data_IF_578938009786
#
_entry.id   IF_578938009786
#
_cell.length_a   1.000
_cell.length_b   1.000
_cell.length_c   1.000
_cell.angle_alpha   90.00
_cell.angle_beta   90.00
_cell.angle_gamma   90.00
#
_symmetry.space_group_name_H-M   'P 1'
#
loop_
_entity.id
_entity.type
_entity.pdbx_description
1 polymer ?
#
# COMPACT_ATOMS: atom_id res chain seq x y z
N UNK A 1 3.33 -1.90 -11.90
CA UNK A 1 4.67 -3.18 -12.36
C UNK A 1 4.96 -2.85 -13.62
N UNK A 2 4.66 -2.57 -14.69
CA UNK A 2 5.79 -2.59 -15.73
C UNK A 2 6.12 -1.47 -15.84
N UNK A 3 6.03 0.12 -15.67
CA UNK A 3 6.76 1.00 -15.63
C UNK A 3 7.67 0.85 -14.83
N UNK A 4 7.95 0.16 -13.88
CA UNK A 4 8.88 0.00 -12.97
C UNK A 4 9.82 -0.91 -13.04
N UNK A 5 9.28 -2.25 -14.27
CA UNK A 5 10.11 -2.88 -14.80
C UNK A 5 11.20 -2.37 -15.79
N UNK A 6 10.33 -1.68 -16.64
CA UNK A 6 11.43 -0.56 -17.36
C UNK A 6 12.46 -0.12 -17.10
N UNK A 7 11.69 1.10 -15.88
CA UNK A 7 12.79 1.55 -15.01
C UNK A 7 13.84 1.39 -14.59
N UNK A 8 14.15 -0.33 -14.07
CA UNK A 8 14.82 -1.24 -13.57
C UNK A 8 15.82 -1.59 -14.59
N UNK A 9 15.17 -1.79 -16.08
CA UNK A 9 16.08 -2.09 -17.18
C UNK A 9 16.62 -1.00 -17.38
N UNK A 10 16.63 0.14 -17.27
CA UNK A 10 17.21 1.26 -17.84
C UNK A 10 18.56 1.63 -16.59
N UNK A 11 17.89 1.47 -15.45
CA UNK A 11 18.50 1.56 -14.18
C UNK A 11 20.65 0.16 -13.69
N UNK A 12 19.89 -0.95 -14.50
CA UNK A 12 20.24 -1.76 -14.64
C UNK A 12 21.81 -1.55 -15.60
N UNK A 13 21.37 -0.93 -16.71
CA UNK A 13 22.19 -0.30 -17.82
C UNK A 13 22.99 0.14 -17.32
N UNK A 14 23.08 1.13 -16.58
CA UNK A 14 23.71 2.04 -15.90
C UNK A 14 24.12 1.49 -14.86
N UNK A 15 24.10 -0.08 -14.09
CA UNK A 15 25.12 -0.42 -13.31
C UNK A 15 24.44 0.45 -11.76
N UNK A 16 23.27 0.91 -11.88
CA UNK A 16 22.45 1.04 -10.56
C UNK A 16 21.95 0.22 -9.85
N UNK A 17 21.58 0.27 -8.86
CA UNK A 17 20.28 -1.24 -8.28
C UNK A 17 18.93 -1.20 -8.61
N UNK A 18 18.70 -2.20 -8.97
CA UNK A 18 17.03 -2.01 -8.86
C UNK A 18 16.05 -1.32 -8.26
N UNK A 19 14.85 -0.31 -8.24
CA UNK A 19 13.88 0.22 -7.13
C UNK A 19 12.98 -0.89 -7.07
N UNK A 20 13.01 -1.45 -5.77
CA UNK A 20 11.72 -2.03 -5.09
C UNK A 20 10.36 -1.31 -4.78
N UNK A 21 9.41 -1.43 -4.88
CA UNK A 21 8.36 -0.63 -4.31
C UNK A 21 7.75 -1.12 -3.90
N UNK A 22 6.77 -0.47 -2.68
CA UNK A 22 5.59 -1.22 -2.15
C UNK A 22 4.47 -0.59 -1.76
N UNK A 23 3.44 -0.55 -2.36
CA UNK A 23 2.02 -0.06 -2.33
C UNK A 23 1.14 -0.68 -1.07
N UNK A 24 0.83 0.09 0.02
CA UNK A 24 -0.51 -0.32 0.42
C UNK A 24 -1.23 0.49 0.83
N UNK A 25 -2.39 -0.57 0.87
CA UNK A 25 -4.14 0.46 0.69
C UNK A 25 -4.43 0.35 2.14
N UNK A 26 -5.30 1.28 2.52
CA UNK A 26 -6.16 1.18 3.94
C UNK A 26 -6.92 2.57 3.80
N UNK A 27 -8.72 2.03 4.44
CA UNK A 27 -9.21 2.85 4.59
C UNK A 27 -9.88 2.69 6.28
N UNK A 28 -9.94 4.00 6.19
CA UNK A 28 -10.90 4.62 7.93
C UNK A 28 -10.65 5.57 8.02
N UNK A 29 -11.11 6.33 9.66
CA UNK A 29 -11.26 7.45 9.89
C UNK A 29 -10.07 8.37 9.91
N UNK A 30 -9.80 9.23 9.19
CA UNK A 30 -8.80 10.32 9.38
C UNK A 30 -9.46 11.92 9.56
N UNK A 31 -8.74 12.59 10.07
CA UNK A 31 -8.65 14.31 9.97
C UNK A 31 -7.93 15.03 8.72
N UNK A 32 -8.34 15.89 7.79
CA UNK A 32 -7.65 16.28 6.70
C UNK A 32 -7.95 17.27 6.65
N UNK A 33 -6.89 17.94 6.34
CA UNK A 33 -7.15 19.79 6.46
C UNK A 33 -5.31 20.66 6.23
N UNK A 34 -5.73 21.88 6.19
CA UNK A 34 -4.63 22.63 6.22
C UNK A 34 -3.84 22.90 7.85
N UNK A 35 -2.75 22.18 7.87
CA UNK A 35 -2.04 22.54 9.40
C UNK A 35 -1.35 23.94 9.60
N UNK A 36 -1.47 24.80 9.85
CA UNK A 36 -0.86 26.06 10.01
C UNK A 36 -0.03 25.86 11.74
N UNK A 37 1.22 26.27 11.52
CA UNK A 37 1.74 26.48 12.65
C UNK A 37 2.07 28.03 12.38
N UNK A 38 1.94 29.08 11.97
CA UNK A 38 2.30 30.47 11.45
C UNK A 38 3.07 30.48 10.79
N UNK A 39 4.37 29.76 10.55
CA UNK A 39 5.59 29.60 9.58
C UNK A 39 5.19 28.40 8.32
N UNK A 40 4.50 27.26 8.59
CA UNK A 40 4.16 26.56 7.38
C UNK A 40 2.58 26.04 7.69
N UNK A 41 2.49 26.31 6.04
CA UNK A 41 0.91 25.54 5.95
C UNK A 41 1.08 24.53 5.38
N UNK A 42 0.79 23.17 5.67
CA UNK A 42 0.48 21.89 5.12
C UNK A 42 -1.42 21.39 4.56
N UNK A 43 -1.11 20.75 3.47
CA UNK A 43 -2.53 20.32 3.44
C UNK A 43 -2.21 18.80 3.84
N UNK A 44 -2.62 18.48 4.43
CA UNK A 44 -2.15 16.66 4.92
C UNK A 44 -3.25 15.97 5.80
N UNK A 45 -2.84 14.69 6.11
CA UNK A 45 -4.16 13.87 6.81
C UNK A 45 -3.68 13.13 8.28
N UNK A 46 -4.17 13.44 9.20
CA UNK A 46 -3.68 12.98 10.69
C UNK A 46 -4.71 11.46 11.11
N UNK A 47 -4.21 10.86 11.44
CA UNK A 47 -5.11 9.81 12.48
C UNK A 47 -4.73 8.51 12.70
N UNK A 48 -5.39 7.51 13.60
CA UNK A 48 -5.01 5.94 13.81
C UNK A 48 -5.50 5.40 12.44
N UNK A 49 -5.98 5.68 11.40
CA UNK A 49 -6.06 4.75 9.59
C UNK A 49 -4.41 5.12 9.08
N UNK A 50 -3.66 6.23 9.52
CA UNK A 50 -2.54 6.11 8.94
C UNK A 50 -1.72 5.69 9.74
N UNK A 51 -1.13 5.08 10.84
CA UNK A 51 -0.59 4.73 11.88
C UNK A 51 -0.49 2.60 11.48
N UNK A 52 -2.24 2.79 10.99
CA UNK A 52 -2.35 1.22 10.61
C UNK A 52 -1.71 1.02 8.97
N UNK A 53 -1.86 1.72 8.29
CA UNK A 53 -1.37 2.07 7.15
C UNK A 53 0.04 2.01 7.16
N UNK A 54 0.62 2.58 7.84
CA UNK A 54 2.48 2.19 8.01
C UNK A 54 2.58 1.13 8.69
N UNK A 55 1.83 0.33 9.72
CA UNK A 55 2.21 -0.93 9.78
C UNK A 55 1.96 -1.95 8.58
N UNK A 56 0.78 -2.13 7.96
CA UNK A 56 0.63 -2.80 7.12
C UNK A 56 1.62 -2.58 5.83
N UNK A 57 1.94 -1.11 5.68
CA UNK A 57 2.96 -0.95 4.80
C UNK A 57 4.55 -2.42 5.37
N UNK A 58 4.66 -1.84 6.39
CA UNK A 58 6.21 -2.89 7.27
C UNK A 58 5.78 -4.15 6.94
N UNK A 59 4.75 -5.14 6.91
CA UNK A 59 3.94 -5.81 6.82
C UNK A 59 4.02 -6.69 5.41
N UNK A 60 3.08 -5.52 4.71
CA UNK A 60 3.79 -5.80 3.50
C UNK A 60 5.37 -6.07 2.82
N UNK A 61 5.59 -5.28 3.21
CA UNK A 61 7.15 -5.14 2.64
C UNK A 61 7.76 -6.44 3.19
N UNK A 62 7.99 -7.07 4.46
CA UNK A 62 8.49 -8.05 4.54
C UNK A 62 7.79 -9.75 4.43
N UNK A 63 6.12 -9.57 3.86
CA UNK A 63 5.98 -10.51 2.65
C UNK A 63 6.38 -10.34 1.30
N UNK A 64 7.02 -9.41 1.03
CA UNK A 64 7.36 -9.48 -0.29
C UNK A 64 6.59 -8.86 -1.47
N UNK A 65 5.36 -8.05 -1.31
CA UNK A 65 4.38 -7.78 -1.95
C UNK A 65 4.54 -6.77 -2.76
N UNK A 66 4.19 -6.58 -3.71
CA UNK A 66 4.06 -5.21 -4.31
C UNK A 66 3.17 -4.28 -4.16
N UNK A 67 1.74 -5.51 -3.91
CA UNK A 67 0.97 -4.49 -3.54
C UNK A 67 0.17 -5.36 -2.81
N UNK A 68 -0.66 -4.25 -1.56
CA UNK A 68 -1.19 -5.43 -0.22
C UNK A 68 -2.57 -4.15 -0.25
N UNK A 69 -3.82 -4.77 0.15
CA UNK A 69 -4.71 -4.06 0.72
C UNK A 69 -5.04 -4.34 2.38
N UNK A 70 -5.57 -3.85 2.58
CA UNK A 70 -6.33 -3.79 3.93
C UNK A 70 -7.61 -5.17 4.04
N UNK A 71 -8.20 -6.10 5.00
CA UNK A 71 -9.59 -6.58 5.10
C UNK A 71 -10.43 -4.77 4.61
N UNK A 72 -10.09 -3.50 5.49
CA UNK A 72 -11.14 -2.70 5.78
C UNK A 72 -11.13 -2.32 4.38
N UNK A 73 -10.17 -2.09 3.87
CA UNK A 73 -10.10 -1.11 2.35
C UNK A 73 -10.91 -2.16 1.36
N UNK A 74 -11.13 -3.28 1.33
CA UNK A 74 -11.58 -4.44 0.66
C UNK A 74 -13.06 -4.63 0.75
N UNK A 75 -13.04 -4.17 1.86
CA UNK A 75 -15.04 -4.50 2.62
C UNK A 75 -16.00 -2.91 1.83
N UNK A 76 -14.78 -1.82 1.62
CA UNK A 76 -14.91 -0.17 1.49
C UNK A 76 -15.59 -0.72 -0.20
N UNK A 77 -14.24 -1.32 -0.55
CA UNK A 77 -14.33 -1.13 -2.31
C UNK A 77 -15.36 -2.27 -2.78
N UNK A 78 -15.62 -3.36 -2.03
CA UNK A 78 -17.11 -4.10 -2.50
C UNK A 78 -16.13 -5.21 -3.28
N UNK A 79 -17.39 -5.73 -4.54
CA UNK A 79 -16.74 -6.58 -5.27
C UNK A 79 -16.17 -6.31 -6.70
N UNK A 80 -15.66 -5.18 -6.68
CA UNK A 80 -15.57 -4.32 -7.78
C UNK A 80 -13.84 -4.43 -7.73
N UNK A 81 -13.65 -5.27 -7.91
CA UNK A 81 -11.74 -5.00 -7.63
C UNK A 81 -11.71 -4.76 -9.50
N UNK A 82 -10.65 -4.06 -10.18
CA UNK A 82 -10.46 -3.73 -11.39
C UNK A 82 -10.25 -4.90 -12.15
N UNK A 83 -10.78 -5.06 -13.56
CA UNK A 83 -10.71 -5.91 -14.65
C UNK A 83 -8.78 -6.47 -14.33
N UNK A 84 -8.77 -7.64 -14.39
CA UNK A 84 -7.18 -8.25 -14.28
C UNK A 84 -6.78 -8.06 -13.14
N UNK A 85 -7.45 -8.31 -11.69
CA UNK A 85 -6.84 -7.92 -10.34
C UNK A 85 -7.73 -8.94 -9.62
N UNK A 86 -7.02 -9.66 -8.26
CA UNK A 86 -7.89 -10.53 -7.43
C UNK A 86 -6.79 -9.81 -5.80
N UNK A 87 -7.87 -10.23 -5.15
CA UNK A 87 -7.16 -9.75 -3.78
C UNK A 87 -7.19 -11.47 -3.09
N UNK A 88 -6.12 -11.90 -2.62
CA UNK A 88 -5.41 -12.92 -1.82
C UNK A 88 -5.12 -12.72 -0.45
N UNK A 89 -5.59 -14.04 0.38
CA UNK A 89 -5.21 -13.12 2.08
C UNK A 89 -4.08 -13.88 1.96
N UNK A 90 -3.00 -13.15 2.67
CA UNK A 90 -1.77 -13.17 3.28
C UNK A 90 -1.66 -13.95 4.36
N UNK A 91 -0.65 -15.03 4.83
CA UNK A 91 -0.94 -15.74 5.84
C UNK A 91 -0.22 -14.98 6.55
N UNK A 92 -0.93 -14.79 8.10
CA UNK A 92 -0.02 -14.22 8.95
C UNK A 92 0.13 -14.76 10.56
N UNK A 93 0.73 -15.06 11.62
CA UNK A 93 1.44 -15.70 12.25
C UNK A 93 0.72 -14.56 13.60
N UNK A 94 -1.09 -15.58 14.08
CA UNK A 94 -1.35 -14.55 15.00
C UNK A 94 -2.47 -14.13 14.80
N UNK A 95 -3.37 -13.58 15.20
CA UNK A 95 -4.32 -12.54 15.28
C UNK A 95 -4.26 -11.25 14.88
N UNK A 96 -4.25 -10.97 13.81
CA UNK A 96 -3.64 -9.69 13.20
C UNK A 96 -4.64 -8.89 12.73
N UNK A 97 -5.15 -7.62 13.12
CA UNK A 97 -5.82 -6.97 12.83
C UNK A 97 -5.43 -5.78 12.12
N UNK A 98 -6.08 -4.57 10.91
CA UNK A 98 -6.63 -5.50 9.95
C UNK A 98 -6.25 -6.50 9.19
N UNK A 99 -6.64 -7.60 8.53
CA UNK A 99 -6.04 -8.93 7.43
C UNK A 99 -5.20 -8.40 6.72
N UNK A 100 -4.40 -9.02 5.91
CA UNK A 100 -3.76 -8.36 5.12
C UNK A 100 -3.90 -9.38 3.83
N UNK A 101 -4.43 -8.57 2.18
CA UNK A 101 -4.60 -9.51 1.13
C UNK A 101 -3.56 -8.66 0.19
N UNK A 102 -2.95 -9.60 -0.41
CA UNK A 102 -1.93 -9.15 -1.66
C UNK A 102 -2.81 -8.89 -2.91
N UNK A 103 -2.77 -8.18 -4.02
CA UNK A 103 -3.45 -7.51 -5.10
C UNK A 103 -2.50 -8.18 -6.30
N UNK A 104 -2.80 -9.63 -6.69
CA UNK A 104 -2.11 -10.19 -7.72
C UNK A 104 -3.25 -9.78 -9.16
N UNK A 105 -2.40 -10.06 -9.99
CA UNK A 105 -2.72 -9.86 -11.78
C UNK A 105 -3.82 -11.20 -11.73
N UNK A 106 -5.00 -10.97 -12.47
CA UNK A 106 -5.58 -12.41 -12.41
C UNK A 106 -5.60 -12.81 -13.78
N UNK A 107 -4.74 -14.11 -13.20
CA UNK A 107 -4.58 -15.58 -14.40
C UNK A 107 -5.91 -15.60 -15.51
#
# INVERSE_FOLDING_TARGET
>A
RTRLAALNRDRAATGDFPLRVVVALHAGDLLVGVFDDGLRAEYTVLGPAMNTLARLETRAKAADLDIAASEDFLRLLGPALPDGARAEPVAEEGDVHPALFAIADAA
#
